data_IF_998999756241
#
_entry.id   IF_998999756241
#
_cell.length_a   1.000
_cell.length_b   1.000
_cell.length_c   1.000
_cell.angle_alpha   90.00
_cell.angle_beta   90.00
_cell.angle_gamma   90.00
#
_symmetry.space_group_name_H-M   'P 1'
#
loop_
_entity.id
_entity.type
_entity.pdbx_description
1 polymer ?
#
# COMPACT_ATOMS: atom_id res chain seq x y z
N UNK A 1 -13.91 26.85 35.25
CA UNK A 1 -14.99 26.91 34.02
C UNK A 1 -14.18 26.76 33.04
N UNK A 2 -13.97 26.03 32.41
CA UNK A 2 -13.10 26.37 30.73
C UNK A 2 -14.20 25.96 29.98
N UNK A 3 -14.39 26.70 28.84
CA UNK A 3 -15.42 26.74 28.05
C UNK A 3 -14.89 26.23 26.71
N UNK A 4 -15.69 25.11 26.21
CA UNK A 4 -14.78 24.89 24.82
C UNK A 4 -14.54 25.42 23.56
N UNK A 5 -13.73 25.32 22.91
CA UNK A 5 -13.56 25.36 21.36
C UNK A 5 -13.76 24.07 21.11
N UNK A 6 -15.38 24.46 20.61
CA UNK A 6 -15.91 23.71 19.54
C UNK A 6 -15.41 24.32 18.07
N UNK A 7 -14.34 24.22 17.43
CA UNK A 7 -14.01 24.52 16.13
C UNK A 7 -14.51 23.80 14.88
N UNK A 8 -14.82 24.19 13.99
CA UNK A 8 -15.45 23.82 12.32
C UNK A 8 -15.23 22.64 11.80
N UNK A 9 -13.85 22.21 12.16
CA UNK A 9 -13.02 21.19 11.50
C UNK A 9 -13.78 20.00 11.15
N UNK A 10 -14.54 19.56 11.99
CA UNK A 10 -15.35 18.34 12.01
C UNK A 10 -16.44 18.37 10.73
N UNK A 11 -16.62 19.69 10.08
CA UNK A 11 -18.11 20.17 8.96
C UNK A 11 -17.39 19.32 7.87
N UNK A 12 -16.47 19.74 7.27
CA UNK A 12 -15.99 20.26 5.79
C UNK A 12 -15.39 18.55 5.53
N UNK A 13 -15.02 17.27 6.34
CA UNK A 13 -14.85 15.90 6.62
C UNK A 13 -16.47 15.64 5.57
N UNK A 14 -17.72 16.23 5.92
CA UNK A 14 -18.73 15.73 5.93
C UNK A 14 -19.30 16.09 4.67
N UNK A 15 -18.74 16.83 4.04
CA UNK A 15 -19.30 17.54 2.38
C UNK A 15 -18.60 16.44 1.58
N UNK A 16 -18.98 15.09 1.03
CA UNK A 16 -18.88 14.48 0.04
C UNK A 16 -18.53 15.02 -1.17
N UNK A 17 -18.11 15.59 -2.24
CA UNK A 17 -18.17 16.59 -3.17
C UNK A 17 -19.40 15.09 -3.89
N UNK A 18 -20.59 16.18 -4.35
CA UNK A 18 -21.46 15.57 -5.60
C UNK A 18 -20.85 15.79 -6.19
N UNK A 19 -20.74 14.79 -6.78
CA UNK A 19 -20.29 14.42 -8.40
C UNK A 19 -21.38 15.54 -9.31
N UNK A 20 -20.68 16.29 -9.90
CA UNK A 20 -21.55 17.08 -11.14
C UNK A 20 -21.89 16.13 -12.58
N UNK A 21 -23.18 15.54 -12.61
CA UNK A 21 -23.74 14.45 -13.82
C UNK A 21 -23.60 15.34 -14.86
N UNK A 22 -22.87 14.93 -15.95
CA UNK A 22 -23.19 15.60 -17.45
C UNK A 22 -21.56 16.55 -17.55
N UNK A 23 -20.71 15.77 -18.62
CA UNK A 23 -21.18 15.56 -19.63
C UNK A 23 -19.64 14.54 -20.27
N UNK A 24 -20.12 13.81 -21.13
CA UNK A 24 -19.46 13.27 -21.75
C UNK A 24 -18.49 13.67 -23.02
N UNK A 25 -17.15 13.97 -23.09
CA UNK A 25 -16.57 14.45 -23.83
C UNK A 25 -15.16 13.54 -24.05
N UNK A 26 -15.60 12.63 -25.02
CA UNK A 26 -14.97 11.89 -24.96
C UNK A 26 -13.65 11.93 -25.53
N UNK A 27 -11.78 12.62 -24.59
CA UNK A 27 -11.14 12.88 -24.97
C UNK A 27 -10.11 11.71 -25.01
N UNK A 28 -8.76 11.75 -25.45
CA UNK A 28 -7.62 10.81 -24.95
C UNK A 28 -7.18 10.81 -23.38
N UNK A 29 -7.77 11.74 -22.39
CA UNK A 29 -7.41 12.27 -21.15
C UNK A 29 -8.28 11.10 -20.09
N UNK A 30 -9.51 10.59 -20.92
CA UNK A 30 -10.26 9.63 -19.50
C UNK A 30 -9.43 8.72 -19.30
N UNK A 31 -8.54 7.92 -19.84
CA UNK A 31 -8.10 7.12 -19.60
C UNK A 31 -6.87 7.33 -18.50
N UNK A 32 -7.11 8.52 -17.60
CA UNK A 32 -5.61 8.89 -17.34
C UNK A 32 -5.86 9.95 -15.73
N UNK A 33 -7.61 9.45 -15.31
CA UNK A 33 -7.72 10.01 -14.48
C UNK A 33 -7.51 8.23 -13.39
N UNK A 34 -6.88 8.29 -12.31
CA UNK A 34 -7.11 7.31 -11.58
C UNK A 34 -8.78 7.33 -11.17
N UNK A 35 -9.23 6.18 -11.58
CA UNK A 35 -11.04 6.11 -11.31
C UNK A 35 -11.09 5.43 -9.93
N UNK A 36 -10.25 4.85 -9.57
CA UNK A 36 -9.70 4.08 -8.14
C UNK A 36 -9.73 5.25 -7.04
N UNK A 37 -10.29 5.89 -6.46
CA UNK A 37 -10.25 5.72 -4.96
C UNK A 37 -9.28 4.70 -4.35
N UNK A 38 -8.24 5.63 -3.82
CA UNK A 38 -7.19 4.05 -3.30
C UNK A 38 -8.12 3.79 -1.94
N UNK A 39 -8.37 2.01 -2.12
CA UNK A 39 -9.49 1.32 -1.30
C UNK A 39 -8.49 1.45 -0.21
N UNK A 40 -9.19 2.20 1.13
CA UNK A 40 -7.85 2.29 1.96
C UNK A 40 -8.47 3.52 2.63
N UNK A 41 -9.39 4.32 3.04
CA UNK A 41 -9.12 5.28 3.73
C UNK A 41 -8.19 4.51 5.18
N UNK A 42 -7.63 4.16 5.54
CA UNK A 42 -6.31 4.23 6.74
C UNK A 42 -7.05 5.56 7.56
N UNK A 43 -8.32 5.70 8.38
CA UNK A 43 -9.10 7.13 8.76
C UNK A 43 -7.91 7.09 10.26
N UNK A 44 -7.25 8.12 10.45
CA UNK A 44 -6.48 8.76 10.85
C UNK A 44 -6.78 8.48 12.50
N UNK A 45 -8.06 8.07 13.38
CA UNK A 45 -8.33 7.88 13.88
C UNK A 45 -8.19 6.13 14.40
N UNK A 46 -7.99 5.23 13.47
CA UNK A 46 -7.88 4.15 13.92
C UNK A 46 -6.54 3.74 13.78
N UNK A 47 -5.54 4.64 13.92
CA UNK A 47 -4.01 4.38 14.26
C UNK A 47 -3.73 4.86 15.54
N UNK A 48 -4.99 5.59 16.14
CA UNK A 48 -4.92 5.95 17.50
C UNK A 48 -5.71 5.10 18.39
N UNK A 49 -6.05 3.97 18.12
CA UNK A 49 -7.10 2.76 18.91
C UNK A 49 -6.14 1.92 19.38
N UNK A 50 -5.11 1.85 20.05
CA UNK A 50 -4.32 0.94 20.15
C UNK A 50 -4.17 0.53 22.00
N UNK A 51 -4.76 -0.38 22.25
CA UNK A 51 -4.78 -0.41 23.41
C UNK A 51 -3.09 -1.18 23.75
N UNK A 52 -2.64 -0.55 25.09
CA UNK A 52 -0.70 -1.18 25.38
C UNK A 52 -1.26 -2.69 25.51
N UNK A 53 -0.18 -2.88 24.69
CA UNK A 53 0.64 -4.21 23.86
C UNK A 53 1.61 -4.57 24.68
N UNK A 54 1.36 -6.69 25.04
CA UNK A 54 2.35 -7.32 25.47
C UNK A 54 4.06 -6.69 25.12
N UNK A 55 4.91 -6.61 26.33
CA UNK A 55 6.40 -6.12 26.15
C UNK A 55 6.78 -7.08 24.72
N UNK A 56 7.42 -6.44 23.68
CA UNK A 56 8.44 -7.43 22.63
C UNK A 56 7.96 -7.21 21.21
N UNK A 57 6.79 -6.42 21.08
CA UNK A 57 6.71 -6.59 19.61
C UNK A 57 6.51 -4.95 19.24
N UNK A 58 7.50 -4.59 18.10
CA UNK A 58 7.52 -3.32 17.41
C UNK A 58 6.07 -2.58 16.99
N UNK A 59 5.98 -1.07 17.27
CA UNK A 59 5.10 -0.19 17.02
C UNK A 59 5.16 -0.45 15.07
N UNK A 60 6.01 -0.73 14.49
CA UNK A 60 6.23 -1.26 12.99
C UNK A 60 5.32 -2.73 12.68
N UNK A 61 6.06 -3.56 13.31
CA UNK A 61 4.60 -4.78 13.66
C UNK A 61 3.11 -5.09 13.79
N UNK A 62 2.72 -3.94 14.46
CA UNK A 62 1.63 -3.32 15.24
C UNK A 62 1.08 -2.45 13.51
N UNK A 63 1.62 -1.75 13.39
CA UNK A 63 1.23 -0.74 12.04
C UNK A 63 0.58 -2.06 10.97
N UNK A 64 1.77 -2.82 10.43
CA UNK A 64 1.30 -4.41 9.52
C UNK A 64 0.26 -4.85 9.83
N UNK A 65 0.31 -5.54 11.30
CA UNK A 65 -1.46 -6.19 11.73
C UNK A 65 -2.33 -5.33 11.43
N UNK A 66 -2.20 -4.32 11.73
CA UNK A 66 -3.75 -3.62 11.75
C UNK A 66 -4.03 -3.28 10.20
N UNK A 67 -3.14 -3.09 8.90
CA UNK A 67 -3.21 -2.67 7.98
C UNK A 67 -3.73 -3.62 7.23
N UNK A 68 -3.27 -5.26 7.46
CA UNK A 68 -3.67 -6.69 6.96
C UNK A 68 -4.87 -6.99 8.14
N UNK A 69 -5.22 -6.70 8.58
CA UNK A 69 -6.89 -7.27 9.40
C UNK A 69 -8.06 -5.98 8.64
N UNK A 70 -7.64 -4.75 8.30
CA UNK A 70 -7.95 -3.74 7.42
C UNK A 70 -8.14 -4.34 5.82
N UNK A 71 -6.90 -4.97 5.64
CA UNK A 71 -7.00 -5.26 3.55
C UNK A 71 -7.85 -6.56 4.01
N UNK A 72 -8.25 -7.41 5.37
CA UNK A 72 -8.77 -8.37 5.23
C UNK A 72 -10.94 -8.39 5.56
N UNK A 73 -10.92 -6.85 5.55
CA UNK A 73 -12.44 -6.37 5.37
C UNK A 73 -12.26 -6.17 7.06
N UNK A 74 -11.74 -5.59 7.77
CA UNK A 74 -11.87 -5.15 8.82
C UNK A 74 -12.03 -6.63 10.36
N UNK A 75 -11.58 -7.67 9.83
CA UNK A 75 -11.89 -8.38 10.66
C UNK A 75 -10.93 -9.74 10.27
N UNK A 76 -10.81 -11.14 10.85
CA UNK A 76 -9.52 -12.33 11.06
C UNK A 76 -10.69 -13.27 10.44
N UNK A 77 -12.34 -12.82 10.18
CA UNK A 77 -12.94 -14.15 10.33
C UNK A 77 -12.76 -14.95 11.31
N UNK A 78 -12.47 -14.88 12.86
CA UNK A 78 -12.34 -16.13 13.82
C UNK A 78 -13.54 -15.13 14.68
N UNK A 79 -14.35 -16.11 15.47
CA UNK A 79 -15.41 -16.31 16.63
C UNK A 79 -14.53 -15.83 17.97
N UNK A 80 -15.20 -15.50 19.06
CA UNK A 80 -15.26 -14.96 20.14
C UNK A 80 -13.69 -16.54 20.72
N UNK A 81 -14.61 -18.02 20.60
CA UNK A 81 -14.19 -18.89 21.16
C UNK A 81 -12.86 -19.22 20.38
N UNK A 82 -12.60 -18.85 19.06
CA UNK A 82 -11.23 -19.48 18.33
C UNK A 82 -10.61 -18.54 19.07
N UNK A 83 -10.66 -17.28 18.88
CA UNK A 83 -9.96 -15.99 19.67
C UNK A 83 -8.95 -17.04 21.22
N UNK A 84 -10.06 -17.22 21.92
CA UNK A 84 -9.82 -17.76 23.32
C UNK A 84 -8.58 -18.92 23.47
N UNK A 85 -9.26 -19.95 22.48
CA UNK A 85 -8.50 -21.02 21.81
C UNK A 85 -6.94 -21.36 21.24
N UNK A 86 -6.88 -19.94 20.09
CA UNK A 86 -5.48 -19.44 20.10
C UNK A 86 -4.78 -18.99 21.23
N UNK A 87 -5.75 -18.42 22.07
CA UNK A 87 -4.50 -17.38 22.90
C UNK A 87 -4.17 -18.52 24.33
N UNK A 88 -5.43 -19.04 24.62
CA UNK A 88 -4.61 -20.37 25.18
C UNK A 88 -3.64 -21.23 24.69
N UNK A 89 -3.83 -21.46 23.77
CA UNK A 89 -2.99 -23.01 23.13
C UNK A 89 -1.30 -22.41 22.19
N UNK A 90 -1.41 -20.63 22.02
CA UNK A 90 -0.35 -20.31 21.85
C UNK A 90 0.03 -18.79 22.70
N UNK A 91 0.08 -18.85 23.93
CA UNK A 91 0.23 -17.64 24.37
C UNK A 91 1.74 -17.03 24.62
N UNK A 92 3.19 -17.66 24.78
CA UNK A 92 4.19 -17.31 23.94
C UNK A 92 4.61 -17.11 22.71
N UNK A 93 3.60 -17.07 22.17
CA UNK A 93 3.74 -16.22 20.73
C UNK A 93 3.43 -15.15 20.31
N UNK A 94 4.12 -14.47 21.00
CA UNK A 94 3.85 -12.79 21.17
C UNK A 94 3.32 -11.94 19.75
N UNK A 95 3.66 -12.35 18.47
CA UNK A 95 3.38 -12.10 17.45
C UNK A 95 1.67 -12.58 16.93
N UNK A 96 1.58 -13.57 17.12
CA UNK A 96 0.02 -14.12 17.10
C UNK A 96 -0.89 -13.17 18.22
N UNK A 97 -0.42 -13.03 19.22
CA UNK A 97 -1.01 -12.63 20.04
C UNK A 97 -1.25 -11.01 19.58
N UNK A 98 -0.15 -10.57 19.41
CA UNK A 98 -0.14 -9.02 18.73
C UNK A 98 -0.80 -8.80 17.69
N UNK A 99 -1.28 -9.94 16.63
CA UNK A 99 -2.11 -9.97 15.54
C UNK A 99 -3.72 -10.08 15.77
N UNK A 100 -3.78 -10.84 16.88
CA UNK A 100 -5.29 -11.24 17.08
C UNK A 100 -6.08 -10.12 18.35
N UNK A 101 -5.20 -9.19 18.84
CA UNK A 101 -5.22 -8.06 19.36
C UNK A 101 -5.83 -7.05 18.89
N UNK A 102 -5.56 -6.81 17.05
CA UNK A 102 -6.39 -6.06 15.93
C UNK A 102 -7.56 -6.30 15.36
N UNK A 103 -8.21 -7.65 15.87
CA UNK A 103 -8.93 -8.12 15.32
C UNK A 103 -10.36 -7.21 16.30
N UNK A 104 -11.51 -7.76 15.42
CA UNK A 104 -12.88 -7.35 16.56
C UNK A 104 -13.83 -8.96 15.74
N UNK A 105 -13.05 -9.88 16.91
CA UNK A 105 -13.79 -11.39 17.07
C UNK A 105 -15.61 -11.12 16.37
N UNK A 106 -16.01 -12.16 16.08
CA UNK A 106 -17.67 -12.05 15.89
C UNK A 106 -18.36 -12.95 16.96
N UNK A 107 -19.21 -12.30 17.46
CA UNK A 107 -19.74 -12.69 18.35
C UNK A 107 -20.20 -14.24 17.79
N UNK A 108 -19.75 -15.22 18.70
CA UNK A 108 -20.13 -16.76 17.74
C UNK A 108 -21.04 -17.02 18.77
N UNK A 109 -22.02 -18.17 18.09
CA UNK A 109 -22.44 -18.91 18.74
C UNK A 109 -22.15 -20.07 19.29
N UNK A 110 -22.17 -20.35 20.87
CA UNK A 110 -21.91 -21.65 21.44
C UNK A 110 -21.84 -23.02 20.64
N UNK A 111 -20.96 -23.39 20.49
CA UNK A 111 -20.51 -24.54 19.47
C UNK A 111 -18.86 -24.78 19.87
N UNK A 112 -18.87 -26.62 19.56
CA UNK A 112 -17.46 -26.93 19.64
C UNK A 112 -16.45 -26.34 18.96
N UNK A 113 -15.44 -25.42 19.35
CA UNK A 113 -14.45 -25.68 18.58
C UNK A 113 -13.55 -25.78 18.40
N UNK A 114 -12.56 -25.72 16.95
CA UNK A 114 -11.91 -26.48 16.38
C UNK A 114 -10.45 -26.36 17.22
N UNK A 115 -9.56 -27.53 17.20
CA UNK A 115 -8.31 -27.67 17.33
C UNK A 115 -7.63 -26.34 17.03
N UNK A 116 -6.48 -25.92 18.46
CA UNK A 116 -5.91 -24.44 17.97
C UNK A 116 -5.15 -24.74 16.78
N UNK A 117 -4.62 -25.92 16.39
CA UNK A 117 -3.57 -25.89 15.25
C UNK A 117 -4.17 -25.75 13.96
N UNK A 118 -5.82 -26.59 13.82
CA UNK A 118 -6.88 -26.43 12.71
C UNK A 118 -7.27 -24.46 12.78
N UNK A 119 -7.15 -24.11 13.57
CA UNK A 119 -7.97 -22.41 13.85
C UNK A 119 -6.51 -21.50 13.03
N UNK A 120 -5.18 -21.72 13.97
CA UNK A 120 -4.14 -21.13 13.12
C UNK A 120 -3.56 -21.65 12.05
N UNK A 121 -3.66 -22.65 11.48
CA UNK A 121 -3.73 -22.95 9.63
C UNK A 121 -4.73 -22.27 8.89
N UNK A 122 -6.52 -22.06 9.52
CA UNK A 122 -7.47 -21.84 8.83
C UNK A 122 -6.64 -20.22 8.79
N UNK A 123 -6.56 -19.44 9.67
CA UNK A 123 -6.16 -18.24 9.62
C UNK A 123 -4.85 -17.75 8.63
N UNK A 124 -4.27 -18.97 8.99
CA UNK A 124 -3.03 -18.78 7.57
C UNK A 124 -3.08 -18.69 6.22
N UNK A 125 -4.08 -19.45 6.03
CA UNK A 125 -5.09 -19.90 4.89
C UNK A 125 -5.40 -18.58 4.40
N UNK A 126 -6.23 -18.01 5.17
CA UNK A 126 -6.80 -16.59 5.32
C UNK A 126 -6.25 -15.76 4.97
N UNK A 127 -5.15 -15.67 5.20
CA UNK A 127 -4.26 -14.36 4.95
C UNK A 127 -3.18 -14.31 4.22
N UNK A 128 -3.22 -16.26 3.32
CA UNK A 128 -2.78 -16.26 2.19
C UNK A 128 -3.46 -16.13 1.09
N UNK A 129 -4.60 -16.41 0.90
CA UNK A 129 -5.67 -15.75 0.11
C UNK A 129 -5.86 -14.21 -0.15
N UNK A 130 -6.09 -13.99 1.15
CA UNK A 130 -5.99 -12.24 0.77
C UNK A 130 -4.73 -11.63 -0.04
N UNK A 131 -3.46 -12.08 0.64
CA UNK A 131 -1.99 -11.75 -0.16
C UNK A 131 -2.69 -12.35 -1.95
N UNK A 132 -2.77 -13.05 -2.16
CA UNK A 132 -2.94 -13.80 -3.49
C UNK A 132 -3.73 -12.74 -4.36
N UNK A 133 -5.12 -12.40 -3.57
CA UNK A 133 -5.99 -11.22 -4.33
C UNK A 133 -4.84 -10.06 -4.51
N UNK A 134 -4.51 -9.33 -3.42
CA UNK A 134 -3.97 -8.23 -3.12
C UNK A 134 -2.46 -8.42 -4.25
N UNK A 135 -1.64 -9.20 -4.17
CA UNK A 135 -0.65 -9.74 -5.10
C UNK A 135 -1.53 -9.35 -6.84
N UNK A 136 -2.53 -10.44 -7.12
CA UNK A 136 -3.02 -10.13 -8.24
C UNK A 136 -3.46 -8.42 -9.04
N UNK A 137 -4.16 -7.87 -7.91
CA UNK A 137 -4.50 -6.50 -8.22
C UNK A 137 -3.14 -5.68 -7.96
N UNK A 138 -2.22 -5.97 -7.79
CA UNK A 138 -0.79 -4.89 -7.58
C UNK A 138 -0.19 -5.47 -8.83
N UNK A 139 -0.16 -6.41 -9.03
CA UNK A 139 0.23 -6.94 -10.53
C UNK A 139 -0.50 -6.26 -11.85
N UNK A 140 -1.53 -6.42 -11.98
CA UNK A 140 -2.31 -5.60 -12.43
C UNK A 140 -1.95 -4.00 -13.07
N UNK A 141 -2.11 -3.54 -11.42
CA UNK A 141 -1.53 -1.95 -11.51
C UNK A 141 -0.46 -1.63 -11.89
N UNK A 142 0.60 -2.75 -11.57
CA UNK A 142 1.80 -2.14 -11.80
C UNK A 142 2.15 -2.08 -13.42
N UNK A 143 1.31 -3.37 -14.31
CA UNK A 143 1.38 -3.23 -16.09
C UNK A 143 0.64 -2.21 -16.49
N UNK A 144 -0.72 -1.69 -15.61
CA UNK A 144 -1.31 -0.42 -16.01
C UNK A 144 -0.53 0.84 -15.90
N UNK A 145 0.05 0.55 -15.18
CA UNK A 145 1.02 2.13 -14.99
C UNK A 145 2.50 2.44 -15.60
N UNK A 146 2.51 0.76 -15.79
CA UNK A 146 4.58 0.97 -16.83
C UNK A 146 3.45 1.46 -18.14
N UNK A 147 2.69 0.91 -18.64
CA UNK A 147 2.34 0.95 -20.11
C UNK A 147 2.15 2.71 -19.90
N UNK A 148 1.12 2.95 -19.08
CA UNK A 148 0.69 4.55 -19.03
C UNK A 148 2.00 6.11 -18.86
N UNK A 149 3.00 5.10 -18.01
CA UNK A 149 4.19 5.93 -18.05
C UNK A 149 5.26 6.01 -19.31
N UNK A 150 5.04 4.96 -20.23
CA UNK A 150 5.31 4.78 -21.44
C UNK A 150 4.89 6.04 -22.78
N UNK A 151 3.35 5.85 -22.24
CA UNK A 151 2.31 7.08 -22.88
C UNK A 151 2.79 8.52 -22.56
N UNK A 152 3.17 8.75 -21.23
CA UNK A 152 3.10 9.89 -20.50
C UNK A 152 4.81 10.19 -21.32
N UNK A 153 5.74 9.82 -20.85
CA UNK A 153 6.71 9.95 -21.65
C UNK A 153 6.61 10.65 -22.84
N UNK A 154 6.27 9.46 -23.99
CA UNK A 154 6.36 10.32 -25.24
C UNK A 154 5.47 11.93 -25.56
N UNK A 155 4.35 11.96 -24.61
CA UNK A 155 3.43 13.33 -24.52
C UNK A 155 4.73 14.42 -24.23
N UNK A 156 5.29 13.93 -23.40
CA UNK A 156 6.42 15.13 -22.76
C UNK A 156 7.57 15.12 -23.41
N UNK A 157 7.67 14.39 -24.65
CA UNK A 157 8.95 14.59 -25.22
C UNK A 157 9.24 16.02 -25.75
N UNK A 158 8.21 16.57 -26.42
CA UNK A 158 7.94 17.90 -27.00
C UNK A 158 7.90 18.84 -25.83
N UNK A 159 8.07 18.23 -24.46
CA UNK A 159 7.55 19.61 -23.77
C UNK A 159 8.89 20.19 -23.33
N UNK A 160 9.46 21.71 -23.33
CA UNK A 160 10.64 21.71 -23.02
C UNK A 160 11.43 21.58 -21.50
N UNK A 161 10.38 21.65 -20.80
CA UNK A 161 11.02 21.27 -19.43
C UNK A 161 10.76 19.93 -18.92
N UNK A 162 9.94 19.04 -19.61
CA UNK A 162 9.34 18.09 -19.26
C UNK A 162 10.50 16.87 -19.51
N UNK A 163 10.79 17.21 -21.21
CA UNK A 163 11.39 16.24 -21.84
C UNK A 163 12.54 15.52 -21.26
N UNK A 164 13.55 16.22 -20.27
CA UNK A 164 14.85 15.69 -19.24
C UNK A 164 14.04 14.17 -18.39
N UNK A 165 12.78 14.41 -18.05
CA UNK A 165 12.13 13.12 -17.02
C UNK A 165 11.74 11.75 -18.04
N UNK A 166 11.84 11.92 -19.48
CA UNK A 166 11.14 10.58 -20.21
C UNK A 166 12.29 9.54 -19.76
N UNK A 167 13.93 10.15 -20.03
CA UNK A 167 14.67 8.38 -19.81
C UNK A 167 14.32 8.18 -18.40
N UNK A 168 13.88 8.87 -17.37
CA UNK A 168 13.65 8.30 -15.79
C UNK A 168 12.47 7.46 -16.07
N UNK A 169 11.49 8.21 -16.78
CA UNK A 169 9.70 7.33 -16.41
C UNK A 169 9.98 6.12 -17.22
N UNK A 170 11.12 6.13 -18.21
CA UNK A 170 11.05 4.71 -19.06
C UNK A 170 11.84 3.63 -18.43
N UNK A 171 12.84 4.20 -17.36
CA UNK A 171 13.78 3.16 -16.61
C UNK A 171 12.31 2.63 -15.82
N UNK A 172 11.84 3.63 -14.94
CA UNK A 172 10.70 3.60 -14.22
C UNK A 172 9.84 2.47 -14.54
N UNK A 173 8.88 2.21 -15.71
CA UNK A 173 7.85 1.86 -16.58
C UNK A 173 8.50 0.76 -17.08
N UNK A 174 10.00 0.49 -17.19
CA UNK A 174 10.37 -1.19 -17.18
C UNK A 174 10.69 -2.63 -15.94
N UNK A 175 11.00 -1.23 -14.88
CA UNK A 175 11.02 -1.95 -13.75
C UNK A 175 9.80 -2.05 -12.79
N UNK A 176 8.78 -1.24 -13.08
CA UNK A 176 7.39 -1.54 -12.68
C UNK A 176 7.25 -2.49 -13.33
N UNK A 177 7.07 -2.57 -14.96
CA UNK A 177 6.49 -3.20 -15.30
C UNK A 177 7.28 -4.83 -15.10
N UNK A 178 8.51 -5.49 -14.92
CA UNK A 178 8.88 -6.42 -14.14
C UNK A 178 8.61 -6.46 -12.95
N UNK A 179 8.50 -5.96 -11.95
CA UNK A 179 7.54 -6.31 -10.56
C UNK A 179 6.09 -6.59 -11.29
N UNK A 180 5.05 -6.05 -11.66
CA UNK A 180 4.23 -6.43 -12.28
C UNK A 180 4.16 -8.04 -12.71
N UNK A 181 5.06 -7.68 -13.47
CA UNK A 181 4.97 -9.33 -14.12
C UNK A 181 5.58 -10.65 -13.16
N UNK A 182 6.80 -10.35 -12.53
CA UNK A 182 6.71 -11.02 -11.47
C UNK A 182 5.44 -11.38 -9.99
N UNK A 183 4.96 -11.02 -9.67
CA UNK A 183 4.20 -10.50 -9.28
C UNK A 183 2.59 -11.38 -9.48
N UNK A 184 2.55 -11.32 -10.77
CA UNK A 184 1.34 -12.56 -11.35
C UNK A 184 2.23 -13.66 -11.65
N UNK A 185 3.13 -14.15 -11.14
CA UNK A 185 3.94 -15.00 -11.21
C UNK A 185 3.65 -15.58 -10.15
N UNK A 186 3.49 -15.00 -9.09
CA UNK A 186 3.50 -15.70 -7.44
C UNK A 186 1.99 -15.95 -7.99
N UNK A 187 1.25 -15.57 -8.05
CA UNK A 187 -0.94 -15.68 -7.84
C UNK A 187 -1.11 -16.86 -8.14
N UNK A 188 -0.76 -17.46 -8.95
CA UNK A 188 -0.51 -19.12 -9.28
C UNK A 188 0.01 -20.07 -8.20
N UNK A 189 0.66 -19.59 -7.11
CA UNK A 189 0.89 -20.37 -6.17
C UNK A 189 -0.02 -20.93 -5.12
N UNK A 190 0.18 -22.22 -5.05
CA UNK A 190 -0.78 -22.46 -3.74
C UNK A 190 -0.29 -22.21 -2.35
N UNK A 191 0.97 -22.37 -2.26
CA UNK A 191 1.48 -21.97 -0.78
C UNK A 191 1.54 -20.83 -0.12
N UNK A 192 0.97 -20.24 0.61
CA UNK A 192 1.26 -19.09 1.28
C UNK A 192 2.57 -18.38 1.64
N UNK A 193 3.24 -19.50 2.21
CA UNK A 193 4.76 -19.22 2.44
C UNK A 193 5.56 -18.74 0.97
N UNK A 194 5.29 -19.60 0.46
CA UNK A 194 6.57 -19.38 -1.14
C UNK A 194 5.89 -18.19 -1.73
N UNK A 195 4.66 -17.98 -1.61
CA UNK A 195 4.09 -16.18 -2.28
C UNK A 195 4.90 -15.33 -1.27
N UNK A 196 4.96 -15.26 0.02
CA UNK A 196 5.46 -14.13 0.75
C UNK A 196 6.95 -13.89 0.21
N UNK A 197 7.70 -15.37 0.24
CA UNK A 197 8.99 -15.03 0.22
C UNK A 197 9.19 -14.68 -1.59
N UNK A 198 8.65 -15.09 -2.21
CA UNK A 198 8.44 -14.57 -4.00
C UNK A 198 8.20 -13.50 -3.85
N UNK A 199 7.29 -12.90 -3.31
CA UNK A 199 7.11 -11.00 -3.54
C UNK A 199 8.38 -10.18 -2.81
N UNK A 200 8.74 -10.72 -1.74
CA UNK A 200 9.92 -10.30 -1.00
C UNK A 200 11.54 -9.77 -2.51
N UNK A 201 11.41 -10.93 -2.97
CA UNK A 201 12.41 -11.70 -3.92
C UNK A 201 11.87 -10.26 -5.41
N UNK A 202 10.74 -10.90 -5.60
CA UNK A 202 10.17 -9.84 -6.39
C UNK A 202 10.86 -7.85 -6.28
N UNK A 203 10.17 -7.81 -5.02
CA UNK A 203 10.45 -6.38 -4.54
C UNK A 203 12.41 -6.02 -4.77
N UNK A 204 12.51 -7.02 -4.19
CA UNK A 204 14.32 -6.78 -4.26
C UNK A 204 14.86 -6.89 -5.35
N UNK A 205 14.60 -7.79 -6.52
CA UNK A 205 15.14 -8.21 -7.51
C UNK A 205 14.53 -6.45 -8.22
N UNK A 206 13.38 -5.68 -8.04
CA UNK A 206 12.74 -4.08 -8.82
C UNK A 206 14.50 -3.81 -8.15
N UNK A 207 14.58 -3.22 -6.44
CA UNK A 207 15.71 -2.27 -5.96
C UNK A 207 17.35 -2.59 -7.25
N UNK A 208 17.32 -4.01 -7.11
CA UNK A 208 18.80 -4.80 -8.15
C UNK A 208 18.44 -3.45 -9.02
N UNK A 209 17.22 -3.82 -10.22
CA UNK A 209 17.43 -2.89 -11.31
C UNK A 209 17.36 -1.88 -11.21
N UNK A 210 17.45 -0.81 -9.85
CA UNK A 210 17.34 0.52 -9.59
C UNK A 210 18.54 0.78 -9.40
N UNK A 211 19.51 0.20 -8.82
CA UNK A 211 21.35 0.39 -8.59
C UNK A 211 21.54 0.83 -10.10
N UNK A 212 22.27 2.00 -9.85
CA UNK A 212 23.29 2.57 -10.72
C UNK A 212 22.19 3.77 -12.02
N UNK A 213 21.11 3.56 -11.73
CA UNK A 213 20.00 4.77 -12.19
C UNK A 213 20.28 5.86 -11.70
N UNK A 214 19.80 6.82 -12.08
CA UNK A 214 19.43 8.10 -11.08
C UNK A 214 18.25 8.06 -10.16
N UNK A 215 17.37 6.64 -10.34
CA UNK A 215 16.86 6.56 -9.24
C UNK A 215 17.18 6.42 -7.89
N UNK A 216 18.43 5.65 -7.62
CA UNK A 216 19.10 5.87 -6.66
C UNK A 216 18.93 6.92 -5.67
N UNK A 217 18.90 7.96 -6.44
CA UNK A 217 18.51 9.16 -5.32
C UNK A 217 17.03 9.55 -5.10
N UNK A 218 15.98 9.10 -5.62
CA UNK A 218 14.90 8.65 -5.42
C UNK A 218 14.43 8.23 -4.51
N UNK A 219 14.98 7.04 -4.02
CA UNK A 219 15.33 5.86 -2.95
C UNK A 219 15.91 6.94 -1.43
N UNK A 220 16.65 7.40 -1.67
CA UNK A 220 16.99 8.33 -0.87
C UNK A 220 16.50 9.68 -0.44
N UNK A 221 15.75 10.15 -1.27
CA UNK A 221 14.64 11.09 -0.83
C UNK A 221 13.28 10.50 -0.30
N UNK A 222 12.79 9.28 -0.83
CA UNK A 222 11.81 8.59 -0.44
C UNK A 222 12.35 7.94 0.91
N UNK A 223 13.62 7.72 1.42
CA UNK A 223 13.90 7.18 2.75
C UNK A 223 13.97 8.36 3.48
N UNK A 224 13.86 9.18 3.41
CA UNK A 224 14.03 10.35 4.32
C UNK A 224 12.50 10.81 4.56
N UNK A 225 11.60 10.61 3.30
CA UNK A 225 10.15 11.53 3.78
C UNK A 225 9.32 10.25 4.40
N UNK A 226 9.66 8.83 4.49
CA UNK A 226 9.05 7.83 4.78
C UNK A 226 8.66 7.42 6.78
N UNK A 227 9.70 8.05 7.21
CA UNK A 227 9.61 7.39 8.47
C UNK A 227 8.36 7.39 9.40
N UNK A 228 7.99 6.78 9.93
CA UNK A 228 7.18 6.66 11.15
C UNK A 228 5.11 6.96 10.30
N UNK A 229 5.10 7.97 9.24
CA UNK A 229 3.84 8.13 8.96
C UNK A 229 3.52 7.70 7.31
N UNK A 230 4.16 6.60 6.84
CA UNK A 230 4.52 6.80 5.18
C UNK A 230 2.87 6.05 4.30
N UNK A 231 2.13 5.74 5.02
CA UNK A 231 1.00 5.97 4.45
C UNK A 231 0.04 7.20 4.04
N UNK A 232 0.19 7.73 5.59
CA UNK A 232 -0.27 9.25 5.40
C UNK A 232 0.35 10.34 4.08
N UNK A 233 1.72 10.16 4.64
CA UNK A 233 2.64 10.78 3.37
C UNK A 233 2.04 10.33 2.04
N UNK A 234 2.34 9.21 1.30
CA UNK A 234 1.70 8.94 0.17
C UNK A 234 0.42 8.72 -0.37
N UNK A 235 -0.65 8.66 0.52
CA UNK A 235 -2.05 9.59 0.48
C UNK A 235 -2.19 10.94 0.39
N UNK A 236 -1.66 11.32 1.17
CA UNK A 236 -1.35 12.77 1.35
C UNK A 236 -0.68 13.16 -0.53
N UNK A 237 0.41 12.90 -1.15
CA UNK A 237 1.03 12.84 -2.12
C UNK A 237 0.33 12.70 -3.20
N UNK A 238 -0.62 11.52 -2.93
CA UNK A 238 -1.64 11.12 -4.16
C UNK A 238 -2.45 12.37 -4.44
N UNK A 239 -3.04 12.85 -3.41
CA UNK A 239 -4.14 13.43 -3.47
C UNK A 239 -3.70 14.79 -4.00
N UNK A 240 -2.63 15.38 -3.46
CA UNK A 240 -2.19 16.40 -3.77
C UNK A 240 -1.62 16.67 -5.58
N UNK A 241 -1.47 15.13 -6.15
CA UNK A 241 -1.00 15.38 -7.29
C UNK A 241 -2.05 15.00 -8.15
N UNK A 242 -2.83 14.54 -7.87
CA UNK A 242 -4.24 14.38 -8.54
C UNK A 242 -4.74 15.68 -8.47
N UNK A 243 -5.05 16.87 -7.64
CA UNK A 243 -5.20 18.18 -7.04
C UNK A 243 -4.74 18.86 -8.59
N UNK A 244 -3.28 18.44 -8.90
CA UNK A 244 -2.26 19.14 -9.60
C UNK A 244 -2.16 18.86 -11.02
N UNK A 245 -2.54 17.44 -11.54
CA UNK A 245 -3.06 17.04 -12.70
C UNK A 245 -4.21 17.59 -13.23
N UNK A 246 -5.17 18.08 -12.20
CA UNK A 246 -6.84 18.29 -12.82
C UNK A 246 -6.48 19.84 -12.80
N UNK A 247 -5.54 20.79 -11.82
CA UNK A 247 -5.85 21.93 -12.49
C UNK A 247 -4.63 22.41 -13.69
N UNK A 248 -4.02 21.70 -13.74
CA UNK A 248 -2.94 21.92 -15.07
C UNK A 248 -3.77 21.22 -16.02
N UNK A 249 -4.44 20.18 -16.16
CA UNK A 249 -5.49 20.04 -17.68
C UNK A 249 -6.60 21.28 -17.93
N UNK A 250 -7.17 21.80 -16.59
CA UNK A 250 -7.70 23.32 -16.62
C UNK A 250 -7.23 24.10 -17.53
N UNK A 251 -5.58 24.57 -17.16
CA UNK A 251 -4.54 25.50 -17.39
C UNK A 251 -4.02 25.22 -18.99
N UNK A 252 -5.15 24.00 -19.83
CA UNK A 252 -4.45 23.76 -20.69
C UNK A 252 -2.84 23.10 -21.25
N UNK A 253 -2.49 22.95 -20.06
CA UNK A 253 -1.24 21.95 -19.56
C UNK A 253 -1.13 20.73 -19.65
N UNK A 254 -1.21 20.13 -20.81
CA UNK A 254 -1.67 18.78 -20.70
C UNK A 254 -0.83 17.67 -20.66
N UNK A 255 0.86 18.05 -20.69
CA UNK A 255 1.91 17.35 -20.68
C UNK A 255 2.53 17.46 -18.91
N UNK A 256 2.35 18.65 -18.18
CA UNK A 256 2.32 18.75 -16.99
C UNK A 256 1.13 17.98 -16.07
N UNK A 257 0.23 17.86 -16.43
CA UNK A 257 -1.32 17.13 -15.97
C UNK A 257 -1.34 15.85 -15.90
N UNK A 258 -0.06 15.18 -17.13
CA UNK A 258 0.20 13.75 -17.63
C UNK A 258 1.22 13.60 -16.54
N UNK A 259 2.04 14.26 -16.02
CA UNK A 259 3.48 14.26 -15.36
C UNK A 259 2.83 14.29 -13.95
N UNK A 260 1.98 15.05 -13.75
CA UNK A 260 1.28 14.94 -12.23
C UNK A 260 0.64 13.54 -12.02
N UNK A 261 -0.26 13.26 -12.96
CA UNK A 261 -1.03 11.74 -13.28
C UNK A 261 -0.29 10.65 -12.90
N UNK A 262 1.04 10.80 -13.48
CA UNK A 262 1.85 9.45 -13.31
C UNK A 262 2.61 9.64 -12.06
N UNK A 263 2.90 10.48 -11.27
CA UNK A 263 2.76 10.75 -9.79
C UNK A 263 1.64 9.80 -8.90
N UNK A 264 0.55 10.34 -9.08
CA UNK A 264 -0.11 10.13 -8.42
C UNK A 264 -0.89 8.44 -8.90
N UNK A 265 -0.43 7.82 -10.02
CA UNK A 265 -0.70 6.46 -10.30
C UNK A 265 0.26 5.80 -9.78
N UNK A 266 1.79 6.55 -9.16
CA UNK A 266 3.34 5.86 -8.36
C UNK A 266 2.88 5.78 -6.74
N UNK A 267 1.98 6.37 -6.58
CA UNK A 267 1.76 6.96 -4.79
C UNK A 267 0.63 5.84 -4.44
N UNK A 268 -0.37 5.91 -5.64
CA UNK A 268 -1.53 4.72 -5.61
C UNK A 268 -0.88 3.06 -5.41
N UNK A 269 0.19 3.21 -6.15
CA UNK A 269 0.90 1.81 -6.72
C UNK A 269 1.83 1.30 -5.22
N UNK A 270 2.33 2.28 -4.63
CA UNK A 270 3.10 2.89 -3.59
C UNK A 270 2.42 2.04 -2.46
N UNK A 271 0.86 2.93 -1.56
CA UNK A 271 0.28 2.59 -1.05
C UNK A 271 -0.23 0.78 -1.59
N UNK A 272 -1.07 0.28 -2.55
CA UNK A 272 -1.11 -0.49 -2.57
C UNK A 272 0.33 -2.11 -2.48
N UNK A 273 1.17 -1.62 -3.33
CA UNK A 273 2.15 -2.93 -2.40
C UNK A 273 2.70 -2.63 -0.92
N UNK A 274 2.46 -1.64 -0.12
CA UNK A 274 2.80 -1.54 0.97
C UNK A 274 2.07 -2.40 2.24
N UNK A 275 0.73 -2.25 1.65
CA UNK A 275 -0.55 -3.14 2.09
C UNK A 275 -0.01 -4.46 1.35
N UNK A 276 -0.13 -5.25 0.51
CA UNK A 276 0.64 -6.48 0.05
C UNK A 276 1.64 -6.96 0.89
N UNK A 277 2.77 -5.76 0.74
CA UNK A 277 3.70 -6.43 1.79
C UNK A 277 3.78 -6.51 2.98
N UNK A 278 2.39 -5.98 3.81
CA UNK A 278 2.08 -6.14 5.33
C UNK A 278 1.65 -7.31 5.39
N UNK A 279 0.74 -7.78 4.53
CA UNK A 279 0.13 -9.12 4.64
C UNK A 279 1.13 -9.98 4.44
N UNK A 280 2.17 -10.11 3.66
CA UNK A 280 3.30 -11.04 3.66
C UNK A 280 4.11 -10.92 4.66
N UNK A 281 4.42 -10.28 5.23
CA UNK A 281 4.86 -9.85 6.59
C UNK A 281 4.03 -10.63 7.82
N UNK A 282 3.32 -10.20 7.61
CA UNK A 282 2.18 -11.06 8.82
C UNK A 282 1.92 -12.66 8.34
N UNK A 283 2.15 -12.72 6.98
CA UNK A 283 1.77 -14.37 6.87
C UNK A 283 3.24 -14.96 7.14
N UNK A 284 4.24 -14.40 6.85
CA UNK A 284 5.46 -14.70 7.40
C UNK A 284 5.43 -14.80 9.55
N UNK A 285 5.41 -14.03 9.94
CA UNK A 285 5.35 -14.15 11.55
C UNK A 285 4.54 -15.49 11.70
N UNK A 286 3.18 -15.44 11.18
CA UNK A 286 2.53 -16.64 11.43
C UNK A 286 3.00 -18.30 11.14
N UNK A 287 4.20 -18.21 10.00
CA UNK A 287 4.07 -19.78 10.05
C UNK A 287 5.07 -19.95 10.33
N UNK A 288 6.63 -19.13 10.80
CA UNK A 288 7.65 -19.68 11.65
C UNK A 288 7.68 -20.06 13.33
N UNK A 289 6.66 -19.83 13.44
CA UNK A 289 6.45 -19.94 14.88
C UNK A 289 7.85 -19.83 16.01
N UNK A 290 7.63 -18.95 17.13
CA UNK A 290 8.41 -18.71 17.79
C UNK A 290 9.02 -17.26 17.93
N UNK A 291 10.14 -16.80 18.68
CA UNK A 291 10.96 -15.47 18.98
C UNK A 291 11.56 -14.59 17.76
N UNK A 292 10.69 -15.29 16.68
CA UNK A 292 11.33 -14.62 15.01
C UNK A 292 11.38 -13.41 15.03
N UNK A 293 12.72 -12.88 14.48
CA UNK A 293 13.03 -11.53 13.78
C UNK A 293 11.27 -11.18 13.26
N UNK A 294 11.00 -10.04 13.84
CA UNK A 294 9.59 -9.84 13.02
C UNK A 294 9.10 -9.77 11.74
N UNK A 295 8.53 -9.00 11.09
CA UNK A 295 7.97 -9.00 9.84
C UNK A 295 9.05 -7.59 9.39
N UNK A 296 10.27 -7.66 9.70
CA UNK A 296 11.17 -6.56 9.32
C UNK A 296 11.62 -6.90 8.43
N UNK A 297 12.28 -8.08 7.59
CA UNK A 297 13.04 -8.18 6.50
C UNK A 297 12.72 -7.68 5.12
N UNK A 298 11.58 -8.32 5.13
CA UNK A 298 10.10 -8.18 3.49
C UNK A 298 9.74 -6.56 3.79
N UNK A 299 9.26 -6.17 5.15
CA UNK A 299 8.85 -4.44 4.67
C UNK A 299 10.03 -3.49 4.92
N UNK A 300 11.54 -3.69 5.21
CA UNK A 300 12.75 -3.18 4.87
C UNK A 300 12.29 -2.78 3.38
N UNK A 301 12.77 -3.56 2.60
CA UNK A 301 13.09 -4.14 0.96
C UNK A 301 11.59 -3.12 0.63
N UNK A 302 10.54 -4.02 1.23
CA UNK A 302 9.15 -2.86 0.47
C UNK A 302 9.30 -1.20 0.85
N UNK A 303 9.76 -0.90 1.99
CA UNK A 303 9.56 0.55 2.24
C UNK A 303 10.77 1.28 0.88
N UNK A 304 11.92 0.37 0.41
CA UNK A 304 12.69 1.55 -0.58
C UNK A 304 12.23 1.52 -1.64
N UNK A 305 11.41 0.73 -1.87
CA UNK A 305 10.54 0.87 -3.42
C UNK A 305 9.31 1.74 -3.16
N UNK A 306 8.86 1.46 -2.07
CA UNK A 306 7.64 2.32 -1.50
C UNK A 306 8.06 4.16 -1.74
N UNK A 307 9.65 4.21 -1.22
CA UNK A 307 10.03 5.71 -1.31
C UNK A 307 10.37 5.95 -2.45
N UNK A 308 11.06 5.07 -3.65
CA UNK A 308 10.96 5.14 -4.87
C UNK A 308 10.11 5.72 -5.67
N UNK A 309 9.03 5.18 -5.12
CA UNK A 309 7.62 5.78 -5.75
C UNK A 309 7.01 6.87 -5.27
N UNK A 310 7.44 7.21 -3.82
CA UNK A 310 6.72 8.56 -3.46
C UNK A 310 7.68 9.51 -3.60
N UNK A 311 8.91 9.46 -4.26
CA UNK A 311 10.27 10.50 -4.54
C UNK A 311 9.64 11.41 -6.06
N UNK A 312 8.75 10.70 -6.30
CA UNK A 312 8.78 10.96 -8.19
C UNK A 312 7.63 12.49 -8.17
N UNK A 313 7.01 12.74 -6.97
CA UNK A 313 6.17 14.43 -6.73
C UNK A 313 7.40 15.05 -6.67
N UNK A 314 8.73 14.87 -6.07
CA UNK A 314 9.47 16.52 -6.08
C UNK A 314 10.41 16.09 -7.39
N UNK A 315 10.54 15.30 -8.51
CA UNK A 315 11.12 15.39 -9.70
C UNK A 315 10.26 16.25 -10.68
N UNK A 316 9.00 16.03 -10.48
CA UNK A 316 7.99 16.64 -11.58
C UNK A 316 8.05 17.86 -11.17
N UNK A 317 7.91 18.22 -9.65
CA UNK A 317 8.19 19.62 -9.47
C UNK A 317 9.47 20.80 -9.55
N UNK A 318 10.69 19.96 -9.20
CA UNK A 318 11.74 20.66 -9.79
C UNK A 318 12.15 20.66 -11.53
N UNK A 319 11.47 19.85 -12.40
CA UNK A 319 11.21 19.71 -13.76
C UNK A 319 10.27 20.85 -14.25
N UNK A 320 9.40 20.93 -13.38
CA UNK A 320 8.11 22.25 -14.28
C UNK A 320 8.64 23.94 -13.47
N UNK A 321 9.97 23.86 -12.30
CA UNK A 321 9.97 24.71 -11.89
C UNK A 321 11.12 25.50 -13.35
#
# INVERSE_FOLDING_TARGET
MMTGIQGSFLRDFSAAPRAPQGVAEQGPMDQFVPSEQPVGEVRMRDLLRFAVPPSGVSSRDRAAYASAVETMGGHLGLTQADHKTLKQAYGGDLQLQAFLAQDKPKAGKAGPTQPAGDIKQGLIQRVGDALRSQCQQVGEKCLKQAAGMADAAEAMRSHPKLAKLCPVLGALAKGISALGNAIRGITGQGDPKQMAADLANAVKDLLELMKGTRLDKLAKIGSKLLPGLGELTTGWDFYSAVRSARENNQKGNKAAAMAWSVVAGLNSLAFSLRATCDLAAVLTALTVGGASPGTAPVMATCETVVGVMAGASELVAIALE
#
